data_IF_102902386489
#
_entry.id   IF_102902386489
#
_cell.length_a   1.000
_cell.length_b   1.000
_cell.length_c   1.000
_cell.angle_alpha   90.00
_cell.angle_beta   90.00
_cell.angle_gamma   90.00
#
_symmetry.space_group_name_H-M   'P 1'
#
loop_
_entity.id
_entity.type
_entity.pdbx_description
1 polymer ?
#
# COMPACT_ATOMS: atom_id res chain seq x y z
N UNK A 1 6.58 -5.54 8.18
CA UNK A 1 6.67 -4.26 7.97
C UNK A 1 5.68 -4.18 7.23
N UNK A 2 4.86 -2.58 7.24
CA UNK A 2 3.76 -2.44 6.74
C UNK A 2 3.76 -1.62 5.54
N UNK A 3 2.94 -1.81 4.70
CA UNK A 3 2.80 -1.01 3.24
C UNK A 3 1.50 -0.62 2.70
N UNK A 4 1.41 0.72 2.55
CA UNK A 4 -0.20 1.11 1.64
C UNK A 4 0.02 0.41 0.46
N UNK A 5 -0.48 -0.09 -0.13
CA UNK A 5 -0.73 -0.76 -1.43
C UNK A 5 -1.61 -0.06 -1.99
N UNK A 6 -2.01 0.89 -3.12
CA UNK A 6 -2.93 1.09 -4.08
C UNK A 6 -2.61 0.88 -5.37
N UNK A 7 -3.39 -0.04 -5.80
CA UNK A 7 -3.75 -0.45 -7.34
C UNK A 7 -5.29 0.32 -7.82
N UNK A 8 -4.89 0.64 -9.35
CA UNK A 8 -5.53 1.79 -9.77
C UNK A 8 -5.77 0.62 -11.02
N UNK A 9 -6.80 0.43 -11.67
CA UNK A 9 -6.89 -0.18 -13.38
C UNK A 9 -5.96 1.31 -14.05
N UNK A 10 -4.87 0.57 -14.89
CA UNK A 10 -4.74 1.51 -15.83
C UNK A 10 -5.64 1.92 -16.99
N UNK A 11 -5.44 3.17 -17.37
CA UNK A 11 -5.98 3.93 -18.17
C UNK A 11 -6.96 2.76 -19.72
N UNK A 12 -8.03 2.18 -19.37
CA UNK A 12 -8.79 1.24 -20.45
C UNK A 12 -9.93 2.12 -20.82
N UNK A 13 -10.15 2.67 -22.57
CA UNK A 13 -11.39 2.92 -22.42
C UNK A 13 -12.72 1.78 -22.34
N UNK A 14 -13.79 2.13 -22.71
CA UNK A 14 -14.90 0.88 -22.46
C UNK A 14 -14.42 -0.04 -23.36
N UNK A 15 -14.38 -1.29 -22.14
CA UNK A 15 -14.43 -2.84 -23.06
C UNK A 15 -15.53 -2.94 -23.73
N UNK A 16 -15.76 -3.69 -24.97
CA UNK A 16 -16.42 -4.12 -25.46
C UNK A 16 -17.09 -5.87 -24.37
N UNK A 17 -18.37 -6.07 -24.05
CA UNK A 17 -18.99 -7.13 -23.74
C UNK A 17 -18.27 -8.21 -23.46
N UNK A 18 -17.48 -8.97 -24.32
CA UNK A 18 -17.06 -9.95 -24.61
C UNK A 18 -15.38 -9.63 -23.57
N UNK A 19 -14.75 -9.02 -23.88
CA UNK A 19 -13.89 -8.64 -23.66
C UNK A 19 -13.99 -8.27 -21.45
N UNK A 20 -14.89 -7.41 -21.39
CA UNK A 20 -15.94 -7.58 -20.37
C UNK A 20 -16.04 -8.27 -19.42
N UNK A 21 -16.04 -10.02 -20.26
CA UNK A 21 -16.57 -11.08 -19.46
C UNK A 21 -15.34 -11.78 -18.85
N UNK A 22 -14.45 -11.81 -19.91
CA UNK A 22 -13.36 -12.32 -19.57
C UNK A 22 -12.54 -11.68 -18.82
N UNK A 23 -12.77 -10.27 -18.50
CA UNK A 23 -11.87 -9.30 -17.55
C UNK A 23 -12.74 -9.50 -16.54
N UNK A 24 -13.82 -9.78 -16.20
CA UNK A 24 -14.27 -10.13 -14.83
C UNK A 24 -14.23 -11.52 -14.07
N UNK A 25 -13.89 -12.69 -14.94
CA UNK A 25 -14.29 -14.09 -14.60
C UNK A 25 -12.56 -14.49 -14.93
N UNK A 26 -11.59 -13.46 -15.71
CA UNK A 26 -10.15 -14.14 -15.23
C UNK A 26 -9.22 -13.34 -13.76
N UNK A 27 -9.80 -12.08 -13.96
CA UNK A 27 -8.97 -11.26 -13.43
C UNK A 27 -9.47 -10.71 -12.10
N UNK A 28 -11.20 -10.11 -12.03
CA UNK A 28 -11.68 -9.62 -11.35
C UNK A 28 -12.20 -10.13 -9.76
N UNK A 29 -12.62 -10.93 -10.28
CA UNK A 29 -13.07 -12.60 -9.35
C UNK A 29 -12.06 -13.07 -8.57
N UNK A 30 -11.01 -13.80 -9.45
CA UNK A 30 -10.12 -14.53 -9.02
C UNK A 30 -9.45 -13.73 -7.82
N UNK A 31 -9.10 -12.51 -8.00
CA UNK A 31 -8.17 -11.51 -7.41
C UNK A 31 -8.99 -11.23 -6.29
N UNK A 32 -10.24 -10.92 -6.25
CA UNK A 32 -10.86 -10.83 -4.75
C UNK A 32 -11.09 -11.94 -4.16
N UNK A 33 -11.12 -13.05 -4.52
CA UNK A 33 -11.07 -14.66 -3.59
C UNK A 33 -9.56 -14.76 -3.34
N UNK A 34 -8.85 -14.21 -3.99
CA UNK A 34 -6.82 -14.08 -3.09
C UNK A 34 -6.86 -13.13 -2.27
N UNK A 35 -7.47 -11.76 -2.31
CA UNK A 35 -7.07 -10.93 -1.38
C UNK A 35 -8.48 -11.40 -0.08
N UNK A 36 -9.26 -11.62 -0.09
CA UNK A 36 -10.13 -12.65 1.36
C UNK A 36 -9.17 -13.81 1.74
N UNK A 37 -8.42 -14.64 0.76
CA UNK A 37 -7.54 -15.40 1.43
C UNK A 37 -6.39 -14.47 2.00
N UNK A 38 -6.04 -14.26 1.76
CA UNK A 38 -4.43 -12.92 2.28
C UNK A 38 -5.35 -12.02 3.60
N UNK A 39 -6.28 -11.54 3.21
CA UNK A 39 -6.82 -11.19 4.47
C UNK A 39 -6.71 -12.26 5.94
N UNK A 40 -7.63 -13.56 5.58
CA UNK A 40 -7.39 -14.70 6.22
C UNK A 40 -6.03 -14.52 7.22
N UNK A 41 -5.61 -15.01 6.17
CA UNK A 41 -3.79 -14.99 6.63
C UNK A 41 -3.47 -13.85 7.20
N UNK A 42 -4.05 -12.65 7.77
CA UNK A 42 -3.25 -11.31 8.23
C UNK A 42 -2.55 -10.66 7.27
N UNK A 43 -2.10 -11.08 6.27
CA UNK A 43 -0.93 -10.50 4.99
C UNK A 43 -1.96 -9.76 4.70
N UNK A 44 -3.10 -9.03 4.70
CA UNK A 44 -3.59 -7.96 4.51
C UNK A 44 -4.27 -8.02 5.60
N UNK A 45 -3.55 -6.29 6.38
CA UNK A 45 -4.38 -6.29 7.66
C UNK A 45 -5.80 -4.90 7.65
N UNK A 46 -5.78 -4.36 6.49
CA UNK A 46 -7.07 -3.61 6.73
C UNK A 46 -6.83 -3.24 5.36
N UNK A 47 -7.91 -2.37 4.81
CA UNK A 47 -8.40 -1.74 3.33
C UNK A 47 -9.48 -2.36 3.07
N UNK A 48 -9.62 -2.56 1.53
CA UNK A 48 -10.47 -3.50 0.55
C UNK A 48 -10.58 -2.65 -1.05
N UNK A 49 -12.01 -2.82 -1.62
CA UNK A 49 -11.84 -2.45 -3.03
C UNK A 49 -12.32 -1.16 -2.83
N UNK A 50 -12.14 -0.31 -3.57
CA UNK A 50 -12.30 1.15 -3.86
C UNK A 50 -14.26 1.37 -3.94
N UNK A 51 -15.00 1.81 -3.30
CA UNK A 51 -16.24 1.92 -4.15
C UNK A 51 -16.08 3.07 -4.87
N UNK A 52 -17.23 2.76 -6.40
CA UNK A 52 -17.04 3.68 -7.56
C UNK A 52 -15.88 3.40 -8.50
N UNK A 53 -14.88 2.75 -8.45
CA UNK A 53 -13.53 2.46 -8.93
C UNK A 53 -13.07 0.59 -9.17
N UNK A 54 -12.39 0.23 -9.97
CA UNK A 54 -12.13 -1.10 -10.24
C UNK A 54 -10.28 -0.60 -9.55
N UNK A 55 -10.59 -0.58 -8.58
CA UNK A 55 -9.07 -0.08 -7.43
C UNK A 55 -9.56 -0.83 -6.11
N UNK A 56 -8.03 -1.29 -5.64
CA UNK A 56 -7.39 -1.36 -4.16
C UNK A 56 -6.94 -0.41 -3.46
N UNK A 57 -7.05 -0.42 -2.02
CA UNK A 57 -6.42 0.40 -1.36
C UNK A 57 -6.39 -0.51 0.02
N UNK A 58 -5.04 -1.18 0.22
CA UNK A 58 -5.33 -1.99 1.41
C UNK A 58 -3.55 -1.20 2.30
N UNK A 59 -3.94 -2.28 2.77
CA UNK A 59 -2.68 -2.00 4.18
C UNK A 59 -2.01 -4.09 4.25
N UNK A 60 -0.90 -4.12 3.63
CA UNK A 60 -0.27 -5.44 3.79
C UNK A 60 0.71 -5.50 4.67
N UNK A 61 0.82 -6.61 5.42
CA UNK A 61 1.89 -7.14 6.20
C UNK A 61 3.32 -7.74 5.58
N UNK A 62 4.50 -7.41 5.33
CA UNK A 62 5.58 -8.27 4.67
C UNK A 62 6.30 -7.90 5.58
N UNK A 63 7.41 -9.65 5.58
CA UNK A 63 8.80 -9.17 6.25
C UNK A 63 9.48 -8.32 5.29
N UNK A 64 9.63 -8.64 3.85
CA UNK A 64 10.42 -7.60 2.95
C UNK A 64 9.75 -7.30 1.68
N UNK A 65 10.19 -6.12 1.49
CA UNK A 65 9.85 -5.59 -0.50
C UNK A 65 9.68 -6.74 -1.31
N UNK A 66 10.60 -7.98 -0.89
CA UNK A 66 10.40 -9.18 -1.99
C UNK A 66 9.64 -9.85 -1.24
N UNK A 67 8.57 -9.83 -0.69
CA UNK A 67 7.63 -10.76 -0.40
C UNK A 67 6.38 -9.88 -0.21
N UNK A 68 6.78 -8.54 -0.47
CA UNK A 68 5.26 -8.15 -0.63
C UNK A 68 4.81 -8.19 -2.06
N UNK A 69 6.19 -7.84 -3.24
CA UNK A 69 6.16 -8.03 -4.86
C UNK A 69 5.52 -9.18 -5.26
N UNK A 70 6.19 -10.40 -4.08
CA UNK A 70 5.61 -11.72 -4.55
C UNK A 70 3.97 -12.13 -4.03
N UNK A 71 3.61 -11.02 -3.21
CA UNK A 71 2.09 -11.22 -2.98
C UNK A 71 1.11 -9.81 -3.99
N UNK A 72 2.19 -8.96 -4.53
CA UNK A 72 1.52 -7.81 -5.05
C UNK A 72 1.11 -8.61 -6.53
N UNK A 73 2.27 -9.44 -7.39
CA UNK A 73 2.06 -9.72 -8.87
C UNK A 73 1.48 -11.24 -8.67
N UNK A 74 1.18 -12.06 -7.29
CA UNK A 74 0.93 -12.99 -7.32
C UNK A 74 -0.98 -12.37 -7.43
N UNK A 75 -1.41 -11.21 -7.50
CA UNK A 75 -2.83 -11.26 -7.63
C UNK A 75 -2.97 -11.10 -9.11
N UNK A 76 -4.16 -11.55 -9.74
CA UNK A 76 -4.56 -12.06 -10.70
C UNK A 76 -4.55 -11.00 -12.04
N UNK A 77 -4.80 -9.82 -11.27
CA UNK A 77 -5.73 -8.33 -12.16
C UNK A 77 -4.33 -7.47 -11.82
N UNK A 78 -3.20 -7.98 -11.41
CA UNK A 78 -1.69 -7.12 -11.12
C UNK A 78 -1.35 -6.52 -12.31
N UNK A 79 -1.27 -7.60 -13.43
CA UNK A 79 -0.84 -6.95 -14.82
C UNK A 79 -1.57 -5.70 -15.84
N UNK A 80 -2.88 -5.38 -14.97
CA UNK A 80 -3.73 -4.12 -15.36
C UNK A 80 -3.85 -3.16 -14.68
N UNK A 81 -2.87 -2.71 -13.39
CA UNK A 81 -3.22 -1.92 -12.44
C UNK A 81 -1.98 -0.86 -12.49
N UNK A 82 -1.82 0.33 -12.53
CA UNK A 82 -0.78 0.78 -12.29
C UNK A 82 -1.05 0.71 -10.41
N UNK A 83 0.34 0.68 -9.81
CA UNK A 83 0.45 0.21 -8.70
C UNK A 83 1.53 1.24 -8.24
N UNK A 84 0.50 1.68 -6.74
CA UNK A 84 2.22 2.51 -6.04
C UNK A 84 1.87 1.63 -4.48
N UNK A 85 3.03 1.52 -4.25
CA UNK A 85 3.58 1.19 -2.78
C UNK A 85 4.10 2.22 -1.74
N UNK A 86 3.71 2.54 -0.37
CA UNK A 86 4.66 3.28 0.61
C UNK A 86 4.50 2.50 1.49
N UNK A 87 6.07 2.38 2.02
CA UNK A 87 6.66 1.77 3.06
C UNK A 87 5.86 2.60 4.11
N UNK A 88 5.37 1.82 5.10
CA UNK A 88 4.99 2.70 6.73
C UNK A 88 5.70 2.09 7.41
N UNK A 89 6.39 2.71 8.34
CA UNK A 89 7.18 3.10 9.69
C UNK A 89 6.35 3.15 10.83
N UNK A 90 6.59 2.20 12.03
CA UNK A 90 6.04 2.04 13.13
C UNK A 90 5.56 3.54 13.74
N UNK A 91 5.10 4.40 14.38
CA UNK A 91 4.82 5.49 15.42
C UNK A 91 5.86 5.56 16.69
N UNK A 92 6.28 4.41 17.07
CA UNK A 92 7.59 4.60 17.75
C UNK A 92 9.20 4.65 17.17
N UNK A 93 9.31 3.92 15.95
CA UNK A 93 10.17 3.73 15.10
C UNK A 93 10.44 5.85 14.65
N UNK A 94 9.53 6.40 13.96
CA UNK A 94 9.31 7.34 13.48
C UNK A 94 9.93 8.33 14.87
N UNK A 95 8.96 8.01 15.78
CA UNK A 95 9.44 8.79 17.12
C UNK A 95 10.77 9.08 17.51
N UNK A 96 11.53 7.66 17.70
CA UNK A 96 12.91 7.23 17.93
C UNK A 96 13.55 8.43 16.98
N UNK A 97 13.39 8.16 15.97
CA UNK A 97 14.27 9.06 14.79
C UNK A 97 14.37 10.31 14.74
N UNK A 98 13.16 11.28 14.94
CA UNK A 98 13.09 12.45 15.01
C UNK A 98 13.64 12.97 16.72
N UNK A 99 13.80 12.50 17.74
CA UNK A 99 14.08 12.73 18.62
C UNK A 99 15.74 13.15 19.03
N UNK A 100 16.32 12.75 18.15
CA UNK A 100 17.66 13.62 17.68
C UNK A 100 17.77 14.89 17.28
N UNK A 101 16.69 14.89 16.42
CA UNK A 101 16.76 16.36 15.79
C UNK A 101 16.26 17.39 16.47
N UNK A 102 14.51 16.97 17.20
CA UNK A 102 14.21 17.59 18.41
C UNK A 102 15.47 18.20 19.44
N UNK A 103 16.27 17.52 19.93
CA UNK A 103 17.44 17.85 20.45
C UNK A 103 18.15 18.73 20.05
N UNK A 104 18.69 18.63 19.08
CA UNK A 104 19.39 19.55 18.15
C UNK A 104 18.95 21.12 17.93
N UNK A 105 17.64 20.96 18.13
CA UNK A 105 16.73 22.53 17.60
C UNK A 105 17.02 23.00 18.82
N UNK A 106 16.74 22.06 19.93
CA UNK A 106 16.37 22.75 21.55
C UNK A 106 18.27 23.49 21.85
N UNK A 107 19.04 22.79 21.54
CA UNK A 107 20.46 23.09 21.68
C UNK A 107 21.02 24.37 20.98
N UNK A 108 20.34 24.52 19.54
CA UNK A 108 20.43 25.93 18.88
C UNK A 108 19.88 27.07 19.44
N UNK A 109 18.82 27.13 19.63
CA UNK A 109 17.75 28.10 20.39
C UNK A 109 18.74 28.76 21.74
N UNK A 110 19.03 27.71 22.69
CA UNK A 110 19.94 28.19 23.80
C UNK A 110 20.98 28.51 23.65
N UNK A 111 21.74 28.15 22.53
CA UNK A 111 23.27 29.14 22.29
C UNK A 111 22.83 30.50 21.80
N UNK A 112 21.18 30.60 20.69
CA UNK A 112 20.72 32.04 20.33
C UNK A 112 20.55 32.81 21.67
N UNK A 113 19.69 32.49 22.18
CA UNK A 113 19.10 33.42 23.79
C UNK A 113 20.37 33.39 24.71
N UNK A 114 21.45 32.76 24.41
CA UNK A 114 22.30 32.94 25.03
C UNK A 114 23.49 34.45 24.75
N UNK A 115 23.14 34.40 23.94
CA UNK A 115 24.12 35.54 23.20
C UNK A 115 23.70 37.04 22.52
N UNK A 116 22.41 37.15 23.28
CA UNK A 116 21.35 38.26 23.92
C UNK A 116 21.80 38.62 24.94
#
# INVERSE_FOLDING_TARGET
MRYLVEMRLAEHGRLDPREGLAFIENYILPSLELCKKLEAEKKIVAGGPMSGAIAFALIVEANSALELDEIIEGLPIWPRMRTTVTPLTSFDDRAKAIRPRLESIKARLRTMEATH
#
